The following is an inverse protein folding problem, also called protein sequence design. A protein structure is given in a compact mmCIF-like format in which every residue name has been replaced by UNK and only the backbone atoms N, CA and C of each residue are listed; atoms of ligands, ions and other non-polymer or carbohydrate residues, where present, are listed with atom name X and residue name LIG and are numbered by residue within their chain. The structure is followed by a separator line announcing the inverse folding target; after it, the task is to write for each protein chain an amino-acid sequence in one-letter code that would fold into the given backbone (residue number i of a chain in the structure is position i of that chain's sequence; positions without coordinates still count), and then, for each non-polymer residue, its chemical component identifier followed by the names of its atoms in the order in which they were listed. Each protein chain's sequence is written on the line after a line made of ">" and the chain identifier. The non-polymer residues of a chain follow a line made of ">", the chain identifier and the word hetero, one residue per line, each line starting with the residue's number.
data_IF_555748412768
#
_entry.id   IF_555748412768
#
_cell.length_a   1.000
_cell.length_b   1.000
_cell.length_c   1.000
_cell.angle_alpha   90.00
_cell.angle_beta   90.00
_cell.angle_gamma   90.00
#
_symmetry.space_group_name_H-M   'P 1'
#
loop_
_entity.id
_entity.type
_entity.pdbx_description
1 polymer ?
#
# COMPACT_ATOMS: atom_id res chain seq x y z
N UNK A 1 1.11 -23.50 15.99
CA UNK A 1 0.57 -22.95 15.54
C UNK A 1 0.41 -21.98 17.44
N UNK A 2 0.52 -20.63 17.54
CA UNK A 2 0.51 -20.35 18.71
C UNK A 2 -0.94 -19.84 19.09
N UNK A 3 -1.75 -20.07 18.51
CA UNK A 3 -3.66 -19.73 18.81
C UNK A 3 -3.80 -18.21 19.30
N UNK A 4 -3.37 -17.34 18.88
CA UNK A 4 -3.27 -15.71 19.01
C UNK A 4 -4.06 -14.91 18.55
N UNK A 5 -4.72 -15.87 17.68
CA UNK A 5 -5.95 -15.02 16.83
C UNK A 5 -5.40 -14.13 15.43
N UNK A 6 -4.33 -13.95 15.43
CA UNK A 6 -3.42 -13.18 14.85
C UNK A 6 -3.94 -12.82 13.05
N UNK A 7 -3.56 -12.27 12.06
CA UNK A 7 -3.62 -12.56 10.65
C UNK A 7 -2.04 -11.74 10.47
N UNK A 8 -1.85 -12.12 9.60
CA UNK A 8 -0.75 -11.88 8.68
C UNK A 8 -1.46 -10.92 7.39
N UNK A 9 -0.51 -9.54 7.14
CA UNK A 9 -0.85 -8.78 6.48
C UNK A 9 -0.03 -8.16 5.29
N UNK A 10 0.25 -9.03 3.96
CA UNK A 10 1.36 -8.57 3.13
C UNK A 10 0.95 -7.70 2.15
N UNK A 11 2.10 -6.50 2.00
CA UNK A 11 1.81 -5.59 0.76
C UNK A 11 2.67 -5.23 -0.18
N UNK A 12 1.97 -5.66 -1.36
CA UNK A 12 2.73 -6.07 -2.91
C UNK A 12 2.56 -4.78 -3.78
N UNK A 13 3.42 -4.52 -4.33
CA UNK A 13 3.14 -3.60 -5.93
C UNK A 13 2.27 -4.24 -6.59
N UNK A 14 2.08 -3.79 -8.15
CA UNK A 14 1.73 -4.59 -9.14
C UNK A 14 2.56 -5.73 -9.79
N UNK A 15 4.19 -4.65 -10.26
CA UNK A 15 5.51 -5.58 -9.96
C UNK A 15 5.20 -6.63 -10.06
N UNK A 16 4.71 -7.47 -8.16
CA UNK A 16 5.18 -8.19 -7.60
C UNK A 16 4.80 -9.92 -8.62
N UNK A 17 3.31 -9.22 -9.30
CA UNK A 17 2.78 -10.00 -10.11
C UNK A 17 3.49 -10.91 -11.24
N UNK A 18 4.57 -10.23 -11.47
CA UNK A 18 5.52 -10.67 -12.42
C UNK A 18 6.82 -11.91 -11.93
N UNK A 19 6.55 -12.54 -10.63
CA UNK A 19 7.45 -13.26 -9.51
C UNK A 19 6.69 -14.11 -9.56
N UNK A 20 7.34 -15.67 -10.37
CA UNK A 20 6.60 -17.04 -9.66
C UNK A 20 6.28 -17.29 -8.49
N UNK A 21 7.43 -16.64 -7.68
CA UNK A 21 7.05 -16.69 -5.60
C UNK A 21 5.63 -16.66 -5.34
N UNK A 22 5.13 -15.03 -5.82
CA UNK A 22 3.56 -15.08 -6.07
C UNK A 22 2.59 -15.90 -6.23
N UNK A 23 3.12 -16.63 -7.31
CA UNK A 23 1.68 -18.14 -7.38
C UNK A 23 2.15 -18.89 -6.62
N UNK A 24 3.06 -19.19 -6.43
CA UNK A 24 3.36 -20.42 -5.06
C UNK A 24 2.75 -20.16 -3.56
N UNK A 25 3.20 -18.68 -3.34
CA UNK A 25 2.29 -18.20 -2.00
C UNK A 25 1.05 -18.26 -1.73
N UNK A 26 0.27 -17.47 -3.21
CA UNK A 26 -1.02 -17.74 -3.43
C UNK A 26 -1.68 -19.08 -3.00
N UNK A 27 -0.99 -20.07 -3.93
CA UNK A 27 -1.50 -21.62 -3.63
C UNK A 27 -1.20 -22.22 -2.10
N UNK A 28 -0.15 -21.58 -1.88
CA UNK A 28 0.04 -22.34 -0.43
C UNK A 28 -1.12 -21.53 0.57
N UNK A 29 -0.95 -19.98 0.44
CA UNK A 29 -2.39 -19.97 1.20
C UNK A 29 -3.59 -19.66 0.82
N UNK A 30 -4.13 -20.74 -0.03
CA UNK A 30 -5.35 -21.44 -0.33
C UNK A 30 -5.10 -22.10 0.35
N UNK A 31 -4.52 -23.23 -0.04
CA UNK A 31 -4.38 -24.79 0.28
C UNK A 31 -4.50 -25.06 1.75
N UNK A 32 -3.49 -24.34 2.37
CA UNK A 32 -3.29 -24.34 4.13
C UNK A 32 -4.28 -23.31 4.75
N UNK A 33 -5.44 -22.64 4.17
CA UNK A 33 -6.22 -21.36 4.55
C UNK A 33 -5.77 -20.60 5.58
N UNK A 34 -4.42 -20.18 5.43
CA UNK A 34 -3.45 -19.08 6.00
C UNK A 34 -4.73 -17.54 6.18
N UNK A 35 -4.15 -17.49 7.51
CA UNK A 35 -5.42 -16.08 8.16
C UNK A 35 -4.38 -15.33 7.38
N UNK A 36 -4.73 -14.49 5.92
CA UNK A 36 -3.67 -13.90 5.01
C UNK A 36 -4.06 -12.88 4.48
N UNK A 37 -4.42 -11.57 4.74
CA UNK A 37 -4.41 -10.50 3.36
C UNK A 37 -3.30 -9.78 2.93
N UNK A 38 -4.23 -10.19 1.43
CA UNK A 38 -2.46 -9.65 0.63
C UNK A 38 -3.17 -8.27 0.13
N UNK A 39 -2.49 -6.83 0.41
CA UNK A 39 -2.72 -5.69 -0.36
C UNK A 39 -2.03 -5.45 -1.02
N UNK A 40 -2.69 -5.28 -2.36
CA UNK A 40 -1.95 -5.05 -3.75
C UNK A 40 -2.27 -3.37 -3.68
N UNK A 41 -0.96 -2.70 -3.93
CA UNK A 41 -0.83 -1.51 -4.07
C UNK A 41 -0.49 -1.08 -5.83
N UNK A 42 -1.63 -0.88 -6.19
CA UNK A 42 -1.78 -1.29 -7.86
C UNK A 42 -1.21 0.68 -8.14
N UNK A 43 0.13 1.12 -8.33
CA UNK A 43 0.48 2.03 -8.80
C UNK A 43 0.74 2.37 -11.05
N UNK A 44 0.14 1.34 -11.13
CA UNK A 44 0.45 0.67 -12.58
C UNK A 44 1.79 0.99 -13.13
N UNK A 45 2.84 0.96 -12.67
CA UNK A 45 4.26 0.72 -12.96
C UNK A 45 5.42 0.02 -11.90
N UNK A 46 5.50 -0.44 -12.56
CA UNK A 46 7.26 -1.27 -11.45
C UNK A 46 8.41 -0.28 -12.32
N UNK A 47 8.98 0.15 -11.32
CA UNK A 47 10.15 1.43 -11.28
C UNK A 47 9.79 1.85 -12.82
N UNK A 48 9.76 1.75 -14.04
CA UNK A 48 10.41 2.23 -15.03
C UNK A 48 8.77 1.18 -16.28
N UNK A 49 8.77 0.11 -16.20
CA UNK A 49 7.88 -0.86 -16.88
C UNK A 49 6.29 -0.43 -16.55
N UNK A 50 5.76 -0.15 -17.19
CA UNK A 50 4.02 0.00 -17.23
C UNK A 50 3.41 -1.05 -17.18
N UNK A 51 2.35 -1.51 -15.99
CA UNK A 51 1.69 -2.21 -15.62
C UNK A 51 0.74 -3.20 -16.73
N UNK A 52 0.64 -2.81 -17.90
CA UNK A 52 0.38 -2.97 -18.94
C UNK A 52 1.22 -3.60 -20.09
N UNK A 53 2.99 -3.57 -19.87
CA UNK A 53 3.44 -4.53 -20.34
C UNK A 53 3.98 -6.27 -19.64
N UNK A 54 3.73 -5.97 -18.28
CA UNK A 54 3.93 -7.47 -17.18
C UNK A 54 2.54 -8.07 -16.68
N UNK A 55 1.33 -7.61 -16.79
CA UNK A 55 0.46 -8.03 -16.32
C UNK A 55 -0.71 -8.12 -17.46
N UNK A 56 -0.70 -9.41 -18.02
CA UNK A 56 -2.19 -10.12 -18.25
C UNK A 56 -3.54 -10.09 -17.41
N UNK A 57 -4.46 -9.90 -18.09
CA UNK A 57 -5.47 -10.07 -17.13
C UNK A 57 -5.78 -9.25 -16.25
N UNK A 58 -6.17 -9.77 -14.66
CA UNK A 58 -6.38 -8.92 -13.81
C UNK A 58 -5.73 -9.62 -12.48
N UNK A 59 -5.18 -8.31 -11.28
CA UNK A 59 -5.05 -9.29 -9.74
C UNK A 59 -5.92 -9.82 -9.65
N UNK A 60 -7.13 -9.61 -9.65
CA UNK A 60 -8.76 -10.19 -9.18
C UNK A 60 -8.87 -11.92 -9.92
N UNK A 61 -8.28 -11.86 -11.11
CA UNK A 61 -8.23 -12.95 -11.78
C UNK A 61 -7.14 -13.95 -11.40
N UNK A 62 -6.35 -13.30 -10.92
CA UNK A 62 -5.34 -14.25 -10.79
C UNK A 62 -5.15 -14.86 -9.09
N UNK A 63 -6.04 -13.86 -8.32
CA UNK A 63 -6.71 -14.50 -6.93
C UNK A 63 -8.01 -15.39 -6.89
N UNK A 64 -8.40 -15.38 -7.76
CA UNK A 64 -9.81 -16.38 -8.18
C UNK A 64 -9.23 -17.30 -8.73
N UNK A 65 -7.93 -17.25 -9.53
CA UNK A 65 -7.76 -18.66 -9.93
C UNK A 65 -7.25 -19.79 -8.89
N UNK A 66 -6.92 -19.23 -7.67
CA UNK A 66 -6.51 -19.54 -6.26
C UNK A 66 -8.01 -19.98 -5.54
N UNK A 67 -9.26 -19.63 -5.87
CA UNK A 67 -10.18 -19.19 -4.94
C UNK A 67 -9.63 -18.29 -3.75
N UNK A 68 -8.74 -17.52 -3.99
CA UNK A 68 -9.09 -16.49 -3.30
C UNK A 68 -9.79 -15.10 -3.34
N UNK A 69 -10.66 -14.84 -2.61
CA UNK A 69 -11.73 -13.23 -2.51
C UNK A 69 -10.70 -12.12 -3.13
N UNK A 70 -11.81 -11.44 -3.82
CA UNK A 70 -10.45 -9.89 -4.13
C UNK A 70 -11.36 -9.16 -4.22
N UNK A 71 -11.38 -7.79 -3.30
CA UNK A 71 -11.68 -6.53 -3.35
C UNK A 71 -10.92 -5.47 -3.71
N UNK A 72 -11.58 -4.97 -4.99
CA UNK A 72 -11.05 -3.84 -5.24
C UNK A 72 -11.33 -2.23 -5.16
N UNK A 73 -10.44 -1.45 -5.12
CA UNK A 73 -10.73 0.19 -4.09
C UNK A 73 -10.22 1.00 -5.42
N UNK A 74 -10.56 2.24 -5.71
CA UNK A 74 -10.16 2.93 -7.14
C UNK A 74 -10.19 4.34 -6.41
N UNK A 75 -10.79 4.36 -5.08
CA UNK A 75 -10.04 6.08 -4.32
C UNK A 75 -8.91 5.86 -3.75
N UNK A 76 -8.30 7.10 -3.15
CA UNK A 76 -7.65 7.42 -2.55
C UNK A 76 -7.87 7.75 -1.55
N UNK A 77 -9.30 8.35 -1.13
CA UNK A 77 -10.04 8.46 0.45
C UNK A 77 -9.45 7.18 1.47
N UNK A 78 -9.05 7.53 2.43
CA UNK A 78 -8.36 6.84 3.70
C UNK A 78 -9.46 6.56 4.24
N UNK A 79 -10.60 7.20 4.25
CA UNK A 79 -11.51 6.87 5.41
C UNK A 79 -11.93 5.60 4.37
N UNK A 80 -12.26 5.53 3.09
CA UNK A 80 -13.03 4.63 2.23
C UNK A 80 -12.11 3.08 2.14
N UNK A 81 -10.71 3.63 2.03
CA UNK A 81 -9.85 2.18 2.63
C UNK A 81 -9.78 1.76 3.67
N UNK A 82 -9.52 2.80 4.92
CA UNK A 82 -9.65 2.10 6.07
C UNK A 82 -11.02 1.22 6.32
N UNK A 83 -11.87 1.74 5.82
CA UNK A 83 -13.41 0.67 6.31
C UNK A 83 -13.06 -0.38 5.88
N UNK A 84 -12.84 -0.49 4.54
CA UNK A 84 -12.32 -1.75 3.69
C UNK A 84 -11.82 -2.90 4.27
N UNK A 85 -10.51 -1.99 4.77
CA UNK A 85 -9.24 -3.08 5.45
C UNK A 85 -10.23 -3.65 6.31
N UNK A 86 -10.79 -2.93 7.10
CA UNK A 86 -11.24 -3.50 8.59
C UNK A 86 -12.45 -4.35 8.10
N UNK A 87 -12.80 -4.51 7.39
CA UNK A 87 -13.66 -5.18 7.05
C UNK A 87 -12.82 -6.54 6.34
N UNK A 88 -12.08 -6.52 5.78
CA UNK A 88 -11.32 -7.51 5.12
C UNK A 88 -10.53 -8.25 6.39
N UNK A 89 -9.74 -7.19 7.08
CA UNK A 89 -8.89 -7.72 7.84
C UNK A 89 -9.92 -8.88 8.99
N UNK A 90 -11.41 -8.68 9.61
CA UNK A 90 -12.28 -9.02 10.02
C UNK A 90 -12.58 -10.57 9.44
N UNK A 91 -12.93 -10.69 8.34
CA UNK A 91 -13.43 -11.31 7.32
C UNK A 91 -12.31 -12.78 7.63
N UNK A 92 -10.98 -12.16 6.92
CA UNK A 92 -10.23 -13.26 7.19
C UNK A 92 -9.39 -13.43 8.32
N UNK A 93 -9.70 -13.12 9.66
CA UNK A 93 -9.46 -13.41 10.73
C UNK A 93 -10.27 -14.51 11.37
N UNK A 94 -11.75 -13.98 11.05
CA UNK A 94 -13.00 -15.19 11.56
C UNK A 94 -13.21 -16.50 10.42
N UNK A 95 -12.80 -16.34 9.23
CA UNK A 95 -12.21 -17.58 8.54
C UNK A 95 -11.40 -18.25 8.19
N UNK A 96 -10.60 -17.52 8.76
CA UNK A 96 -9.50 -18.21 8.16
C UNK A 96 -8.97 -18.34 7.53
N UNK A 97 -9.00 -17.35 5.86
CA UNK A 97 -9.30 -17.95 4.69
C UNK A 97 -8.22 -16.72 4.24
N UNK A 98 -7.49 -16.90 2.71
CA UNK A 98 -6.76 -15.75 2.28
C UNK A 98 -7.62 -14.74 1.63
N UNK A 99 -7.68 -13.30 1.52
CA UNK A 99 -8.23 -12.61 1.13
C UNK A 99 -7.17 -11.50 0.33
N UNK A 100 -7.38 -11.00 -0.45
CA UNK A 100 -6.41 -9.76 -1.51
C UNK A 100 -7.72 -8.84 -1.60
N UNK A 101 -6.84 -7.22 -1.27
CA UNK A 101 -7.42 -6.19 -1.26
C UNK A 101 -6.65 -5.37 -2.56
N UNK A 102 -7.38 -4.94 -3.29
CA UNK A 102 -6.50 -4.18 -4.25
C UNK A 102 -7.26 -2.53 -4.16
N UNK A 103 -5.68 -2.24 -3.96
CA UNK A 103 -5.83 0.03 -3.76
C UNK A 103 -5.13 0.37 -5.39
N UNK A 104 -5.97 0.71 -6.41
CA UNK A 104 -5.62 1.38 -7.38
C UNK A 104 -5.56 3.14 -7.18
N UNK A 105 -3.94 2.89 -7.29
CA UNK A 105 -3.60 4.11 -6.50
C UNK A 105 -2.69 4.64 -7.74
N UNK A 106 -1.61 6.03 -7.59
CA UNK A 106 -0.65 6.33 -8.17
C UNK A 106 0.50 6.77 -7.53
N UNK A 107 2.02 6.64 -8.13
CA UNK A 107 3.09 7.05 -7.65
C UNK A 107 3.22 8.31 -8.08
N UNK A 108 2.84 9.40 -7.27
CA UNK A 108 3.53 10.95 -7.63
C UNK A 108 4.48 11.42 -7.37
N UNK A 109 5.60 10.69 -7.31
CA UNK A 109 6.84 10.73 -7.06
C UNK A 109 7.78 9.42 -8.12
N UNK A 110 8.88 9.87 -8.13
CA UNK A 110 9.58 8.72 -8.98
C UNK A 110 10.04 7.64 -8.49
N UNK A 111 10.40 6.22 -8.73
CA UNK A 111 10.56 5.20 -8.25
C UNK A 111 11.24 5.28 -6.99
N UNK A 112 12.80 6.21 -7.22
CA UNK A 112 13.47 6.45 -6.28
C UNK A 112 14.28 7.38 -6.33
N UNK A 113 15.49 8.04 -5.62
CA UNK A 113 16.05 8.96 -6.15
C UNK A 113 16.95 9.38 -7.55
N UNK A 114 16.32 8.70 -8.40
CA UNK A 114 16.36 8.92 -9.98
C UNK A 114 15.77 9.22 -11.26
N UNK A 115 15.66 9.62 -11.98
CA UNK A 115 15.04 10.43 -12.95
C UNK A 115 13.67 10.01 -13.01
N UNK A 116 12.43 10.79 -13.12
CA UNK A 116 11.23 10.40 -13.72
C UNK A 116 10.98 10.32 -15.60
N UNK A 117 10.68 9.07 -15.73
CA UNK A 117 10.66 9.00 -17.41
C UNK A 117 9.18 8.89 -17.50
N UNK A 118 8.01 9.00 -16.75
CA UNK A 118 6.84 9.10 -17.18
C UNK A 118 6.44 10.63 -17.40
N UNK A 119 4.99 10.25 -18.03
CA UNK A 119 4.68 11.59 -18.63
C UNK A 119 4.29 12.77 -17.75
N UNK A 120 4.58 13.72 -17.29
CA UNK A 120 4.35 14.74 -16.10
C UNK A 120 2.77 15.12 -16.09
N UNK A 121 2.42 15.33 -17.32
CA UNK A 121 0.62 15.37 -17.38
C UNK A 121 -0.12 14.65 -17.17
N UNK A 122 0.55 12.81 -16.95
CA UNK A 122 -0.52 11.53 -16.61
C UNK A 122 -0.06 11.70 -15.04
N UNK A 123 0.95 12.15 -14.31
CA UNK A 123 1.39 12.46 -12.99
C UNK A 123 0.05 13.43 -12.23
N UNK A 124 0.21 14.89 -13.39
CA UNK A 124 -0.32 16.04 -12.84
C UNK A 124 -2.16 15.03 -12.66
N UNK A 125 -3.12 14.44 -13.74
CA UNK A 125 -3.67 14.04 -13.82
C UNK A 125 -4.24 13.06 -12.35
N UNK A 126 -3.34 12.81 -11.41
CA UNK A 126 -3.55 12.13 -10.33
C UNK A 126 -3.69 12.77 -9.00
N UNK A 127 -2.37 14.10 -9.51
CA UNK A 127 -2.37 15.16 -7.94
C UNK A 127 -3.76 15.12 -7.88
N UNK A 128 -5.00 15.43 -7.83
CA UNK A 128 -6.57 15.71 -8.05
C UNK A 128 -7.01 14.23 -7.30
N UNK A 129 -6.38 13.36 -6.46
CA UNK A 129 -6.42 12.39 -6.09
C UNK A 129 -5.12 12.00 -4.76
N UNK A 130 -4.66 13.12 -4.79
CA UNK A 130 -4.38 12.89 -3.41
C UNK A 130 -4.68 12.70 -2.34
N UNK A 131 -4.54 11.26 -1.90
CA UNK A 131 -5.11 11.18 -0.73
C UNK A 131 -5.32 12.40 0.49
N UNK A 132 -4.24 13.09 1.07
CA UNK A 132 -4.35 14.34 1.51
C UNK A 132 -5.35 15.94 0.63
N UNK A 133 -5.30 15.46 -0.38
CA UNK A 133 -5.64 16.80 -1.03
C UNK A 133 -7.54 16.22 -0.98
N UNK A 134 -7.96 14.73 -1.04
CA UNK A 134 -8.73 14.34 -0.93
C UNK A 134 -9.62 14.65 0.95
N UNK A 135 -8.82 14.05 1.45
CA UNK A 135 -9.17 14.04 2.62
C UNK A 135 -9.45 15.77 3.93
N UNK A 136 -8.24 16.37 3.45
CA UNK A 136 -8.47 17.72 3.72
C UNK A 136 -8.99 18.76 3.10
N UNK A 137 -9.65 18.69 2.08
CA UNK A 137 -9.98 19.35 0.73
C UNK A 137 -9.58 20.60 0.11
N UNK A 138 -7.81 20.27 0.27
CA UNK A 138 -6.94 21.10 -0.13
C UNK A 138 -6.29 20.90 -1.48
N UNK A 139 -6.68 22.18 -2.44
CA UNK A 139 -5.87 22.14 -3.73
C UNK A 139 -4.16 21.76 -3.31
N UNK A 140 -3.67 22.14 -2.59
CA UNK A 140 -2.52 21.98 -2.20
C UNK A 140 -1.74 21.33 -0.98
N UNK A 141 -2.52 19.90 -0.93
CA UNK A 141 -2.05 19.35 0.40
C UNK A 141 -0.61 19.73 0.71
N UNK A 142 0.42 19.39 -0.56
CA UNK A 142 1.72 19.69 -0.16
C UNK A 142 2.47 20.81 1.04
N UNK A 143 1.73 21.97 0.98
CA UNK A 143 2.12 22.94 1.44
C UNK A 143 1.38 22.86 3.16
N UNK A 144 1.01 22.08 3.46
CA UNK A 144 0.03 21.83 4.95
C UNK A 144 0.62 20.46 5.70
N UNK A 145 0.99 19.41 4.03
CA UNK A 145 2.03 18.49 4.62
C UNK A 145 3.76 18.79 4.86
N UNK A 146 3.81 19.71 3.76
CA UNK A 146 5.18 20.44 4.38
C UNK A 146 5.48 21.26 5.93
N UNK A 147 4.44 21.85 6.11
CA UNK A 147 4.55 22.92 7.51
C UNK A 147 3.87 21.44 8.70
N UNK A 148 3.02 20.44 8.11
CA UNK A 148 3.56 19.06 10.18
C UNK A 148 4.51 18.22 9.63
N UNK A 149 5.23 17.88 8.47
CA UNK A 149 6.37 17.59 8.16
C UNK A 149 7.37 18.36 8.41
N UNK A 150 7.75 19.81 8.57
CA UNK A 150 8.19 20.60 9.22
C UNK A 150 8.53 20.22 10.30
N UNK A 151 6.84 20.87 11.14
CA UNK A 151 6.79 19.83 12.94
C UNK A 151 7.31 18.64 13.48
N UNK A 152 6.81 17.62 13.11
CA UNK A 152 7.18 16.27 13.12
C UNK A 152 8.96 15.95 12.84
N UNK A 153 9.58 17.28 11.97
CA UNK A 153 11.65 17.27 11.89
C UNK A 153 11.60 17.96 13.52
N UNK A 154 11.52 18.91 13.19
CA UNK A 154 11.59 19.76 14.83
C UNK A 154 11.20 19.04 16.19
N UNK A 155 9.82 18.10 16.02
CA UNK A 155 9.97 17.73 16.91
C UNK A 155 10.43 16.41 17.40
N UNK A 156 11.27 15.60 16.31
CA UNK A 156 12.07 13.81 15.79
C UNK A 156 13.38 14.79 16.66
N UNK A 157 13.92 15.93 15.78
CA UNK A 157 15.05 16.53 16.53
C UNK A 157 15.23 16.88 17.65
N UNK A 158 14.33 17.29 18.35
CA UNK A 158 14.27 17.87 19.79
C UNK A 158 14.34 16.58 20.34
N UNK A 159 13.46 15.24 20.10
CA UNK A 159 13.58 14.22 20.77
C UNK A 159 14.92 13.77 20.78
N UNK A 160 15.54 13.66 19.69
CA UNK A 160 17.35 13.32 19.53
C UNK A 160 17.74 14.07 20.48
N UNK A 161 18.25 15.45 20.71
CA UNK A 161 18.61 16.25 21.42
C UNK A 161 18.49 16.31 22.92
N UNK A 162 17.52 15.70 23.09
CA UNK A 162 16.63 15.49 24.45
C UNK A 162 17.67 13.93 24.77
N UNK A 163 17.60 13.15 23.92
CA UNK A 163 18.22 12.02 24.13
C UNK A 163 19.71 11.81 24.47
N UNK A 164 20.41 13.03 23.31
CA UNK A 164 21.96 13.42 22.91
C UNK A 164 22.12 14.09 24.45
N UNK A 165 21.48 14.83 24.89
CA UNK A 165 21.26 15.63 26.25
C UNK A 165 21.49 14.84 27.50
N UNK A 166 20.96 13.66 27.51
CA UNK A 166 20.65 12.92 28.61
C UNK A 166 21.82 11.96 28.64
N UNK A 167 22.83 11.92 27.88
CA UNK A 167 23.79 11.15 27.60
C UNK A 167 25.22 11.61 28.21
N UNK A 168 25.12 12.35 28.96
CA UNK A 168 26.33 13.09 29.21
C UNK A 168 26.33 13.49 31.14
N UNK A 169 25.46 12.61 31.54
CA UNK A 169 25.39 12.83 33.32
C UNK A 169 25.55 11.01 33.80
N UNK A 170 26.60 10.15 33.31
CA UNK A 170 26.96 9.59 34.60
C UNK A 170 28.68 9.23 34.27
#
# INVERSE_FOLDING_TARGET
>A
FKKTNSIAVQFIGDGAFGEGVVYEALNLAALWRAPLLIVVENNYYAQSTPSTLQLAGSFAGRAAAFGISATEVTTNDVRIVRALATEQIAAVRSECRPAMLIVNTYRLKPHSKGDEMRDPTEIERWRSRDPLSIDYGLPNASELLQAALGRIAEESEDALKALRGGACAA
#
